data_IF_903763806697
#
_entry.id   IF_903763806697
#
_cell.length_a   1.000
_cell.length_b   1.000
_cell.length_c   1.000
_cell.angle_alpha   90.00
_cell.angle_beta   90.00
_cell.angle_gamma   90.00
#
_symmetry.space_group_name_H-M   'P 1'
#
loop_
_entity.id
_entity.type
_entity.pdbx_description
1 polymer ?
#
# COMPACT_ATOMS: atom_id res chain seq x y z
N UNK A 1 13.82 -48.88 -68.62
CA UNK A 1 13.84 -48.32 -67.39
C UNK A 1 13.77 -46.94 -66.82
N UNK A 2 12.98 -46.19 -66.69
CA UNK A 2 13.02 -44.65 -66.74
C UNK A 2 12.76 -44.37 -65.07
N UNK A 3 14.46 -44.41 -64.79
CA UNK A 3 14.66 -43.43 -63.12
C UNK A 3 13.70 -42.25 -62.50
N UNK A 4 12.57 -42.25 -61.81
CA UNK A 4 12.19 -41.11 -61.64
C UNK A 4 12.86 -40.47 -60.27
N UNK A 5 13.10 -39.22 -60.79
CA UNK A 5 14.01 -38.23 -59.68
C UNK A 5 12.83 -37.55 -59.06
N UNK A 6 12.59 -37.86 -57.79
CA UNK A 6 11.65 -37.28 -56.81
C UNK A 6 12.56 -36.14 -56.55
N UNK A 7 11.65 -34.60 -56.50
CA UNK A 7 13.04 -33.85 -55.58
C UNK A 7 12.22 -33.42 -54.68
N UNK A 8 12.82 -33.43 -53.93
CA UNK A 8 12.00 -32.76 -52.04
C UNK A 8 12.07 -31.67 -51.81
N UNK A 9 11.55 -30.96 -52.38
CA UNK A 9 11.59 -29.32 -52.16
C UNK A 9 11.00 -28.86 -50.61
N UNK A 10 12.29 -28.82 -50.25
CA UNK A 10 12.32 -28.57 -48.90
C UNK A 10 11.74 -26.98 -48.33
N UNK A 11 10.26 -26.92 -48.07
CA UNK A 11 9.43 -25.70 -47.92
C UNK A 11 10.00 -24.74 -46.17
N UNK A 12 10.72 -24.41 -46.18
CA UNK A 12 11.39 -23.68 -44.85
C UNK A 12 10.70 -22.47 -44.28
N UNK A 13 9.47 -23.12 -43.62
CA UNK A 13 8.29 -22.02 -43.20
C UNK A 13 9.43 -20.99 -42.14
N UNK A 14 9.50 -20.02 -43.02
CA UNK A 14 10.11 -19.19 -42.21
C UNK A 14 8.73 -18.57 -40.95
N UNK A 15 8.74 -19.14 -39.90
CA UNK A 15 8.27 -18.21 -38.79
C UNK A 15 8.41 -16.93 -38.32
N UNK A 16 7.47 -16.10 -38.52
CA UNK A 16 8.14 -14.31 -38.16
C UNK A 16 8.39 -14.54 -36.95
N UNK A 17 10.24 -14.51 -36.81
CA UNK A 17 10.13 -14.63 -35.54
C UNK A 17 9.39 -12.70 -35.08
N UNK A 18 8.37 -12.98 -33.71
CA UNK A 18 8.17 -11.99 -32.79
C UNK A 18 9.27 -10.98 -32.68
N UNK A 19 8.91 -9.53 -33.14
CA UNK A 19 9.93 -8.75 -32.69
C UNK A 19 10.28 -8.98 -31.49
N UNK A 20 11.62 -8.67 -30.45
CA UNK A 20 11.45 -8.91 -29.20
C UNK A 20 10.90 -7.36 -28.90
N UNK A 21 10.65 -7.70 -27.45
CA UNK A 21 10.15 -6.43 -27.14
C UNK A 21 10.94 -5.74 -26.69
N UNK A 22 11.13 -4.27 -27.31
CA UNK A 22 12.36 -3.02 -26.93
C UNK A 22 12.71 -3.31 -25.41
N UNK A 23 11.81 -3.03 -24.72
CA UNK A 23 11.84 -3.30 -23.21
C UNK A 23 11.58 -4.45 -22.36
N UNK A 24 11.82 -5.30 -23.26
CA UNK A 24 12.32 -6.75 -22.53
C UNK A 24 13.95 -6.74 -22.16
N UNK A 25 14.16 -6.20 -21.07
CA UNK A 25 15.58 -6.12 -21.02
C UNK A 25 15.67 -5.13 -19.40
N UNK A 26 16.79 -4.97 -18.55
CA UNK A 26 16.83 -4.58 -17.51
C UNK A 26 16.93 -2.56 -17.32
N UNK A 27 17.01 -2.03 -18.90
CA UNK A 27 17.33 -0.61 -19.03
C UNK A 27 16.25 0.17 -18.12
N UNK A 28 16.28 0.89 -17.70
CA UNK A 28 15.21 2.06 -16.97
C UNK A 28 14.06 2.60 -18.39
N UNK A 29 13.11 2.12 -18.09
CA UNK A 29 12.05 3.20 -18.89
C UNK A 29 12.06 4.67 -17.86
N UNK A 30 11.98 5.52 -18.85
CA UNK A 30 11.64 7.00 -18.20
C UNK A 30 9.78 7.50 -19.00
N UNK A 31 9.30 8.32 -18.07
CA UNK A 31 7.97 8.47 -18.10
C UNK A 31 7.89 10.15 -17.92
N UNK A 32 7.79 11.01 -18.76
CA UNK A 32 7.79 12.45 -18.37
C UNK A 32 6.62 13.11 -19.67
N UNK A 33 5.64 13.70 -18.93
CA UNK A 33 4.43 14.41 -19.02
C UNK A 33 4.82 15.55 -20.36
N UNK A 34 6.08 15.84 -20.48
CA UNK A 34 6.11 16.86 -21.69
C UNK A 34 7.11 16.15 -22.76
N UNK A 35 7.22 15.16 -22.61
CA UNK A 35 7.43 14.33 -23.82
C UNK A 35 8.91 14.04 -23.94
N UNK A 36 9.38 14.15 -22.77
CA UNK A 36 11.50 13.90 -22.76
C UNK A 36 11.53 12.64 -22.70
N UNK A 37 10.71 11.53 -21.99
CA UNK A 37 11.01 10.89 -21.93
C UNK A 37 10.43 9.22 -22.52
N UNK A 38 10.65 8.09 -22.85
CA UNK A 38 10.23 7.24 -23.59
C UNK A 38 8.36 7.34 -23.87
N UNK A 39 7.90 7.52 -22.60
CA UNK A 39 6.37 7.41 -22.11
C UNK A 39 5.68 8.73 -22.15
N UNK A 40 4.56 9.15 -22.02
CA UNK A 40 3.79 10.45 -21.23
C UNK A 40 2.87 9.92 -20.36
N UNK A 41 3.05 8.74 -19.74
CA UNK A 41 1.92 8.11 -18.61
C UNK A 41 2.66 6.83 -18.26
N UNK A 42 2.55 6.93 -16.87
CA UNK A 42 3.01 5.66 -15.93
C UNK A 42 2.37 4.24 -16.73
N UNK A 43 0.97 4.24 -16.69
CA UNK A 43 0.62 3.21 -17.46
C UNK A 43 0.67 2.10 -18.61
N UNK A 44 1.13 3.07 -19.78
CA UNK A 44 2.18 2.98 -20.93
C UNK A 44 3.46 2.29 -20.30
N UNK A 45 3.84 2.74 -19.47
CA UNK A 45 5.61 2.12 -19.13
C UNK A 45 4.57 1.15 -17.93
N UNK A 46 3.82 0.73 -17.66
CA UNK A 46 3.57 -0.43 -17.10
C UNK A 46 3.38 -1.43 -17.74
N UNK A 47 2.42 -1.11 -19.33
CA UNK A 47 1.99 -2.68 -20.09
C UNK A 47 2.81 -2.49 -20.73
N UNK A 48 4.55 -2.04 -20.78
CA UNK A 48 5.00 -2.61 -21.66
C UNK A 48 5.92 -3.68 -21.03
N UNK A 49 5.90 -3.42 -19.68
CA UNK A 49 6.64 -4.68 -19.02
C UNK A 49 6.34 -6.32 -19.18
N UNK A 50 7.16 -6.57 -19.36
CA UNK A 50 7.38 -8.22 -19.55
C UNK A 50 6.34 -8.52 -18.07
N UNK A 51 5.72 -10.28 -18.44
CA UNK A 51 5.76 -10.80 -17.41
C UNK A 51 6.30 -11.93 -16.90
N UNK A 52 6.42 -11.83 -15.30
CA UNK A 52 7.40 -12.77 -14.95
C UNK A 52 8.74 -12.34 -15.37
N UNK A 53 9.24 -11.03 -15.00
CA UNK A 53 10.40 -11.03 -15.33
C UNK A 53 11.49 -11.71 -14.62
N UNK A 54 12.65 -12.36 -14.76
CA UNK A 54 13.98 -12.71 -13.95
C UNK A 54 15.01 -11.84 -13.86
N UNK A 55 14.29 -10.63 -13.78
CA UNK A 55 15.20 -9.18 -14.05
C UNK A 55 14.49 -8.17 -12.98
N UNK A 56 15.70 -6.96 -12.12
CA UNK A 56 14.59 -6.22 -11.56
C UNK A 56 14.68 -4.95 -13.15
N UNK A 57 13.14 -4.34 -12.65
CA UNK A 57 12.68 -3.29 -14.05
C UNK A 57 12.54 -1.96 -13.13
N UNK A 58 12.92 -1.18 -13.48
CA UNK A 58 12.85 0.50 -12.85
C UNK A 58 12.29 1.52 -13.92
N UNK A 59 11.01 1.86 -13.30
CA UNK A 59 9.86 2.81 -14.20
C UNK A 59 10.68 3.92 -13.79
N UNK A 60 11.21 5.32 -14.04
CA UNK A 60 11.78 6.17 -13.28
C UNK A 60 10.67 7.62 -14.11
N UNK A 61 10.29 7.75 -13.08
CA UNK A 61 8.99 8.86 -13.42
C UNK A 61 9.51 10.56 -13.38
N UNK A 62 9.71 11.02 -14.13
CA UNK A 62 9.92 12.60 -14.01
C UNK A 62 8.89 13.56 -13.36
N UNK A 63 8.89 14.53 -12.44
CA UNK A 63 8.18 15.60 -11.72
C UNK A 63 6.86 15.91 -12.73
N UNK A 64 6.18 16.10 -11.98
CA UNK A 64 4.79 16.31 -12.85
C UNK A 64 3.25 15.72 -11.82
N UNK A 65 2.13 16.03 -12.19
CA UNK A 65 0.81 15.41 -11.99
C UNK A 65 0.40 14.49 -12.75
N UNK A 66 0.39 13.24 -12.85
CA UNK A 66 0.28 12.36 -13.06
C UNK A 66 -1.63 11.68 -12.90
N UNK A 67 -2.48 12.25 -13.43
CA UNK A 67 -3.84 11.93 -12.95
C UNK A 67 -3.87 10.42 -13.59
N UNK A 68 -3.72 9.63 -12.99
CA UNK A 68 -4.17 8.23 -13.50
C UNK A 68 -4.43 7.00 -11.97
N UNK A 69 -5.25 6.41 -12.67
CA UNK A 69 -5.63 5.33 -11.64
C UNK A 69 -4.76 3.71 -12.13
N UNK A 70 -4.19 3.50 -11.38
CA UNK A 70 -2.65 2.70 -11.68
C UNK A 70 -3.55 1.06 -11.12
N UNK A 71 -2.96 0.09 -12.46
CA UNK A 71 -2.80 -1.64 -11.59
C UNK A 71 -1.39 -2.24 -12.00
N UNK A 72 -0.16 -2.24 -10.70
CA UNK A 72 0.79 -3.34 -11.14
C UNK A 72 0.59 -4.74 -10.85
N UNK A 73 -0.25 -5.71 -12.32
CA UNK A 73 -0.86 -6.42 -11.84
C UNK A 73 0.03 -7.67 -11.45
N UNK A 74 -0.90 -8.91 -10.75
CA UNK A 74 -0.21 -10.17 -9.81
C UNK A 74 1.08 -10.49 -10.87
N UNK A 75 1.11 -10.55 -11.89
CA UNK A 75 2.32 -10.90 -13.06
C UNK A 75 3.27 -10.16 -13.50
N UNK A 76 3.50 -9.00 -12.88
CA UNK A 76 4.41 -8.09 -12.52
C UNK A 76 5.32 -8.02 -11.15
N UNK A 77 6.56 -8.57 -11.26
CA UNK A 77 7.37 -8.40 -10.06
C UNK A 77 9.12 -7.74 -10.47
N UNK A 78 9.82 -7.98 -9.14
CA UNK A 78 10.82 -6.79 -9.92
C UNK A 78 10.72 -5.19 -10.00
N UNK A 79 9.59 -5.00 -9.83
CA UNK A 79 9.11 -3.17 -10.62
C UNK A 79 9.92 -2.63 -9.89
N UNK A 80 10.61 -1.58 -9.36
CA UNK A 80 10.74 -0.14 -8.56
C UNK A 80 9.59 0.97 -9.75
N UNK A 81 8.90 1.44 -9.19
CA UNK A 81 8.51 3.07 -9.48
C UNK A 81 9.02 3.93 -8.63
N UNK A 82 10.31 4.58 -9.07
CA UNK A 82 11.11 5.74 -8.92
C UNK A 82 10.28 7.37 -9.73
N UNK A 83 10.05 8.22 -8.62
CA UNK A 83 10.16 9.38 -8.91
C UNK A 83 11.35 10.23 -8.53
N UNK A 84 11.19 11.30 -9.72
CA UNK A 84 12.47 12.04 -10.00
C UNK A 84 12.25 13.17 -8.14
N UNK A 85 11.41 13.57 -8.00
CA UNK A 85 11.32 14.40 -6.62
C UNK A 85 9.86 13.64 -5.94
N UNK A 86 10.02 13.43 -4.62
CA UNK A 86 8.81 12.95 -3.69
C UNK A 86 7.80 14.09 -3.71
N UNK A 87 7.96 14.99 -3.81
CA UNK A 87 6.50 16.21 -3.22
C UNK A 87 6.36 16.71 -5.15
N UNK A 88 7.16 16.71 -5.72
CA UNK A 88 6.82 17.11 -7.34
C UNK A 88 5.95 15.92 -8.03
N UNK A 89 6.66 14.75 -7.90
CA UNK A 89 6.00 13.57 -8.77
C UNK A 89 4.59 13.14 -8.08
N UNK A 90 3.74 13.33 -8.26
CA UNK A 90 2.20 12.82 -8.00
C UNK A 90 1.68 12.31 -9.15
N UNK A 91 0.87 11.30 -8.41
CA UNK A 91 -0.22 10.09 -8.43
C UNK A 91 -1.23 10.72 -8.28
N UNK A 92 -2.37 10.50 -8.84
CA UNK A 92 -3.77 11.01 -8.23
C UNK A 92 -4.85 10.66 -9.30
N UNK A 93 -5.48 10.86 -8.01
CA UNK A 93 -7.17 10.06 -8.55
C UNK A 93 -8.18 10.75 -7.78
N UNK A 94 -9.46 10.57 -8.29
CA UNK A 94 -10.45 10.76 -7.29
C UNK A 94 -12.04 10.51 -7.07
N UNK A 95 -11.73 8.96 -6.59
CA UNK A 95 -12.33 7.81 -6.75
C UNK A 95 -13.31 8.19 -5.00
N UNK A 96 -14.01 7.50 -4.81
CA UNK A 96 -14.79 7.41 -3.51
C UNK A 96 -15.82 7.01 -3.41
N UNK A 97 -16.10 6.14 -2.52
CA UNK A 97 -16.74 4.28 -2.58
C UNK A 97 -18.24 4.66 -2.62
N UNK A 98 -18.55 6.16 -2.22
CA UNK A 98 -19.99 6.59 -2.88
C UNK A 98 -20.41 6.65 -4.22
N UNK A 99 -19.53 6.66 -5.25
CA UNK A 99 -19.75 7.05 -6.67
C UNK A 99 -20.56 5.47 -7.22
N UNK A 100 -21.64 6.22 -8.36
CA UNK A 100 -22.58 5.30 -8.18
C UNK A 100 -21.55 4.56 -9.68
N UNK A 101 -21.73 3.28 -9.34
CA UNK A 101 -20.92 2.35 -11.07
C UNK A 101 -22.09 3.13 -12.42
N UNK A 102 -21.26 3.41 -13.60
CA UNK A 102 -22.22 3.95 -14.19
C UNK A 102 -22.86 2.95 -15.24
N UNK A 103 -21.52 1.65 -15.78
CA UNK A 103 -22.22 0.18 -16.53
C UNK A 103 -21.30 -0.43 -15.48
N UNK A 104 -21.73 -1.77 -15.37
CA UNK A 104 -21.14 -2.71 -15.62
C UNK A 104 -19.50 -2.71 -16.48
N UNK A 105 -18.44 -2.38 -15.59
CA UNK A 105 -16.96 -2.92 -16.67
C UNK A 105 -16.89 -4.04 -17.50
N UNK A 106 -15.71 -4.41 -17.30
CA UNK A 106 -15.34 -6.03 -18.05
C UNK A 106 -16.38 -7.31 -17.07
N UNK A 107 -15.82 -6.96 -15.44
CA UNK A 107 -16.72 -7.70 -14.79
C UNK A 107 -18.14 -7.63 -14.88
N UNK A 108 -18.83 -6.98 -15.95
CA UNK A 108 -20.06 -6.75 -15.87
C UNK A 108 -21.24 -7.35 -15.70
N UNK A 109 -21.46 -7.52 -14.14
CA UNK A 109 -22.60 -7.32 -13.69
C UNK A 109 -23.48 -6.79 -14.01
N UNK A 110 -24.40 -6.70 -14.79
CA UNK A 110 -25.59 -5.56 -14.70
C UNK A 110 -25.80 -5.58 -13.46
N UNK A 111 -25.90 -6.46 -12.41
CA UNK A 111 -26.27 -6.44 -11.05
C UNK A 111 -25.50 -5.49 -10.35
N UNK A 112 -23.95 -4.55 -10.76
CA UNK A 112 -23.46 -3.39 -9.97
C UNK A 112 -24.11 -1.95 -10.96
N UNK A 113 -24.41 -2.22 -11.74
CA UNK A 113 -24.65 -0.22 -12.25
C UNK A 113 -25.74 -0.13 -11.25
N UNK A 114 -25.21 1.31 -11.23
CA UNK A 114 -26.08 2.46 -9.88
C UNK A 114 -25.68 1.73 -8.01
N UNK A 115 -25.34 1.18 -7.89
CA UNK A 115 -24.89 0.51 -6.72
C UNK A 115 -23.78 1.34 -6.44
N UNK A 116 -22.59 1.68 -5.14
CA UNK A 116 -22.17 2.49 -4.94
C UNK A 116 -20.87 1.45 -5.17
N UNK A 117 -19.21 1.96 -5.33
CA UNK A 117 -18.51 1.65 -6.05
C UNK A 117 -17.66 0.83 -5.21
N UNK A 118 -17.87 1.25 -3.98
CA UNK A 118 -17.45 0.67 -2.65
C UNK A 118 -15.99 1.00 -2.64
N UNK A 119 -15.50 0.95 -1.16
CA UNK A 119 -13.81 0.86 -0.58
C UNK A 119 -12.89 0.54 -1.81
N UNK A 120 -12.82 -0.77 -2.02
CA UNK A 120 -11.67 -1.76 -3.34
C UNK A 120 -11.73 -1.17 -4.21
N UNK A 121 -12.18 -0.51 -5.03
CA UNK A 121 -12.24 -0.17 -6.05
C UNK A 121 -12.03 1.51 -6.28
N UNK A 122 -11.64 2.12 -5.44
CA UNK A 122 -11.37 3.70 -5.19
C UNK A 122 -9.89 4.22 -5.45
N UNK A 123 -9.09 3.19 -5.24
CA UNK A 123 -7.31 3.53 -5.40
C UNK A 123 -6.90 3.75 -6.42
N UNK A 124 -6.23 4.36 -6.17
CA UNK A 124 -4.95 5.71 -6.94
C UNK A 124 -4.00 4.48 -7.77
N UNK A 125 -3.47 3.70 -6.63
CA UNK A 125 -2.11 3.03 -6.93
C UNK A 125 -2.55 1.56 -6.45
N UNK A 126 -3.10 0.65 -7.31
CA UNK A 126 -3.21 -0.61 -6.47
C UNK A 126 -1.80 -1.53 -7.21
N UNK A 127 -1.29 -2.22 -6.24
CA UNK A 127 -0.38 -3.48 -6.21
C UNK A 127 -0.37 -4.82 -5.93
N UNK A 128 -0.50 -5.76 -7.17
CA UNK A 128 -0.90 -6.82 -6.91
C UNK A 128 0.41 -8.15 -7.29
N UNK A 129 1.16 -7.41 -8.00
CA UNK A 129 2.80 -7.66 -7.83
C UNK A 129 3.35 -7.66 -6.84
N UNK A 130 4.35 -8.92 -6.67
CA UNK A 130 4.96 -8.79 -5.45
C UNK A 130 6.56 -8.35 -5.78
N UNK A 131 7.55 -8.44 -5.00
CA UNK A 131 8.82 -7.75 -5.04
C UNK A 131 8.92 -6.54 -5.75
N UNK A 132 7.89 -5.23 -5.48
CA UNK A 132 7.40 -3.89 -5.69
C UNK A 132 8.37 -2.89 -5.17
N UNK A 133 8.84 -1.84 -5.73
CA UNK A 133 9.33 -0.87 -4.89
C UNK A 133 9.08 0.37 -5.62
N UNK A 134 8.39 0.99 -4.44
CA UNK A 134 7.82 2.49 -4.82
C UNK A 134 8.89 3.59 -3.94
N UNK A 135 9.14 4.48 -4.72
CA UNK A 135 10.58 5.38 -4.00
C UNK A 135 10.39 6.83 -4.84
N UNK A 136 10.47 7.79 -3.80
CA UNK A 136 10.17 9.15 -3.96
C UNK A 136 9.03 9.82 -4.95
N UNK A 137 7.85 9.28 -4.50
CA UNK A 137 6.33 9.84 -4.87
C UNK A 137 5.33 10.00 -3.96
N UNK A 138 4.79 11.01 -4.44
CA UNK A 138 3.69 10.95 -3.41
C UNK A 138 2.24 10.52 -4.47
N UNK A 139 1.43 9.60 -3.89
CA UNK A 139 0.41 8.64 -3.94
C UNK A 139 -1.04 9.16 -3.35
N UNK A 140 -1.69 9.88 -3.89
CA UNK A 140 -2.60 10.60 -3.43
C UNK A 140 -4.07 10.55 -3.93
N UNK A 141 -4.98 10.00 -2.98
CA UNK A 141 -6.50 10.13 -3.71
C UNK A 141 -6.72 11.42 -2.96
N UNK A 142 -7.45 12.07 -3.77
CA UNK A 142 -7.60 14.03 -3.49
C UNK A 142 -9.44 13.85 -3.20
N UNK A 143 -9.80 12.86 -3.36
CA UNK A 143 -11.60 13.24 -3.21
C UNK A 143 -11.99 13.88 -2.37
N UNK A 144 -13.06 14.36 -2.02
CA UNK A 144 -13.74 14.83 -1.09
C UNK A 144 -13.99 13.78 0.11
N UNK A 145 -14.08 14.89 1.09
CA UNK A 145 -14.65 13.51 1.97
C UNK A 145 -16.15 13.41 1.93
N UNK A 146 -16.08 12.05 1.43
CA UNK A 146 -17.11 12.04 0.92
C UNK A 146 -17.51 10.24 0.87
N UNK A 147 -16.48 9.45 1.49
CA UNK A 147 -16.67 8.63 2.09
C UNK A 147 -15.36 7.61 2.37
N UNK A 148 -14.86 6.57 2.02
CA UNK A 148 -13.58 5.50 1.88
C UNK A 148 -12.87 5.67 0.49
N UNK A 149 -11.56 6.79 0.25
CA UNK A 149 -11.24 7.00 -1.10
C UNK A 149 -9.18 6.44 -0.71
N UNK A 150 -9.17 4.90 -1.47
CA UNK A 150 -7.52 4.49 -1.14
C UNK A 150 -6.77 5.18 -1.92
N UNK A 151 -6.07 5.50 -1.74
CA UNK A 151 -4.68 6.33 -2.19
C UNK A 151 -3.82 4.90 -3.02
N UNK A 152 -2.97 4.22 -1.85
CA UNK A 152 -2.10 2.98 -1.76
C UNK A 152 -3.23 1.54 -1.73
N UNK A 153 -3.46 1.14 -2.74
CA UNK A 153 -4.28 -0.36 -2.32
C UNK A 153 -3.09 -1.58 -2.30
N UNK A 154 -2.57 -2.50 -1.54
CA UNK A 154 -1.30 -3.50 -1.70
C UNK A 154 -2.07 -4.79 -1.76
N UNK A 155 -1.77 -5.84 -2.78
CA UNK A 155 -2.25 -7.02 -2.62
C UNK A 155 -1.06 -7.51 -2.79
N UNK A 156 0.28 -7.19 -3.57
CA UNK A 156 1.27 -7.97 -3.51
C UNK A 156 2.36 -8.61 -2.01
N UNK A 157 3.00 -9.51 -2.34
CA UNK A 157 4.40 -9.91 -1.07
C UNK A 157 5.28 -8.83 -1.53
N UNK A 158 6.35 -8.64 -0.25
CA UNK A 158 7.46 -7.93 -0.54
C UNK A 158 7.14 -6.28 -1.30
N UNK A 159 6.39 -5.61 -0.56
CA UNK A 159 6.20 -4.41 -0.75
C UNK A 159 7.24 -3.49 -0.50
N UNK A 160 8.29 -2.93 -0.73
CA UNK A 160 8.93 -1.25 -0.49
C UNK A 160 8.03 -0.52 -0.52
N UNK A 161 7.95 0.21 0.26
CA UNK A 161 7.40 2.07 0.09
C UNK A 161 8.46 2.67 1.07
N UNK A 162 9.18 3.37 0.12
CA UNK A 162 10.51 4.15 0.63
C UNK A 162 10.24 5.87 0.34
N UNK A 163 10.79 6.91 1.49
CA UNK A 163 10.38 8.28 1.09
C UNK A 163 9.24 8.63 -0.19
N UNK A 164 7.77 8.21 0.24
CA UNK A 164 6.98 8.29 -0.10
C UNK A 164 6.04 9.34 0.85
N UNK A 165 5.13 10.15 -0.34
CA UNK A 165 3.56 10.58 0.51
C UNK A 165 2.90 9.94 -0.03
N UNK A 166 1.99 9.11 1.22
CA UNK A 166 0.45 8.83 0.77
C UNK A 166 -0.72 9.72 1.43
N UNK A 167 -1.17 10.12 0.21
CA UNK A 167 -2.43 11.33 0.95
C UNK A 167 -3.90 10.86 0.46
N UNK A 168 -4.61 11.08 1.43
CA UNK A 168 -6.04 10.63 1.57
C UNK A 168 -6.60 11.28 2.39
N UNK A 169 -7.80 11.02 2.81
CA UNK A 169 -8.87 10.90 4.20
C UNK A 169 -9.48 9.71 4.52
N UNK A 170 -9.99 8.85 4.68
CA UNK A 170 -10.86 7.95 5.44
C UNK A 170 -10.02 7.42 4.12
N UNK A 171 -9.33 5.38 5.27
CA UNK A 171 -8.99 4.60 4.14
C UNK A 171 -7.79 4.41 3.31
N UNK A 172 -6.61 5.39 3.52
CA UNK A 172 -5.90 6.30 2.73
C UNK A 172 -4.97 4.78 1.89
N UNK A 173 -4.52 4.07 2.94
CA UNK A 173 -3.82 3.10 3.03
C UNK A 173 -4.27 1.92 3.20
N UNK A 174 -4.26 1.12 2.31
CA UNK A 174 -4.74 -0.86 2.47
C UNK A 174 -3.83 -2.11 2.02
N UNK A 175 -3.78 -2.70 2.85
CA UNK A 175 -2.72 -4.09 3.18
C UNK A 175 -3.76 -4.75 3.42
N UNK A 176 -4.18 -5.53 1.81
CA UNK A 176 -5.25 -6.51 1.20
C UNK A 176 -5.17 -7.56 1.33
N UNK A 177 -4.27 -8.50 1.96
CA UNK A 177 -3.63 -9.91 1.66
C UNK A 177 -3.06 -10.21 3.78
N UNK A 178 -3.45 -11.01 4.36
CA UNK A 178 -2.97 -11.67 4.82
C UNK A 178 -1.72 -12.21 5.23
N UNK A 179 -0.88 -12.15 5.91
CA UNK A 179 0.65 -12.80 6.06
C UNK A 179 1.49 -11.64 4.80
N UNK A 180 1.08 -10.90 3.95
CA UNK A 180 1.73 -10.47 3.53
C UNK A 180 2.79 -9.48 3.54
N UNK A 181 4.00 -8.86 3.24
CA UNK A 181 4.45 -8.38 3.84
C UNK A 181 4.66 -6.72 3.61
N UNK A 182 4.67 -5.60 3.90
CA UNK A 182 4.83 -4.32 2.91
C UNK A 182 6.01 -3.36 4.27
N UNK A 183 6.78 -2.77 4.09
CA UNK A 183 7.75 -1.56 4.97
C UNK A 183 7.51 -0.26 4.49
N UNK A 184 7.25 0.45 4.93
CA UNK A 184 7.40 1.53 4.96
C UNK A 184 8.43 2.44 5.42
N UNK A 185 9.02 2.76 4.33
CA UNK A 185 10.43 3.42 5.09
C UNK A 185 10.44 5.15 5.45
N UNK A 186 10.80 6.15 5.71
CA UNK A 186 11.04 7.76 5.65
C UNK A 186 9.50 8.38 5.00
N UNK A 187 8.17 7.78 5.21
CA UNK A 187 7.36 7.83 4.53
C UNK A 187 6.49 9.17 5.73
N UNK A 188 5.59 9.84 4.68
CA UNK A 188 4.97 10.90 4.85
C UNK A 188 3.57 10.12 4.62
N UNK A 189 2.38 9.93 5.91
CA UNK A 189 1.52 8.70 5.62
C UNK A 189 -0.11 9.94 6.34
N UNK A 190 -1.06 10.89 5.80
CA UNK A 190 -2.13 10.82 5.88
C UNK A 190 -3.31 10.59 5.83
N UNK A 191 -4.37 11.13 6.86
CA UNK A 191 -5.59 10.63 6.54
C UNK A 191 -6.47 10.80 7.83
N UNK A 192 -7.83 10.69 7.63
CA UNK A 192 -8.65 10.87 8.48
C UNK A 192 -9.46 9.98 9.48
N UNK A 193 -9.63 8.80 9.07
CA UNK A 193 -10.53 7.53 9.55
C UNK A 193 -9.85 6.24 8.85
N UNK A 194 -9.57 5.49 10.03
CA UNK A 194 -8.87 4.11 9.62
C UNK A 194 -7.90 4.00 8.36
N UNK A 195 -7.44 5.12 8.73
CA UNK A 195 -6.44 5.53 7.10
C UNK A 195 -5.16 4.35 6.97
N UNK A 196 -4.90 3.19 8.13
CA UNK A 196 -3.78 2.53 7.58
C UNK A 196 -4.83 1.13 8.11
N UNK A 197 -5.06 1.03 7.03
CA UNK A 197 -6.06 -0.97 7.47
C UNK A 197 -5.99 -1.47 6.15
N UNK A 198 -6.48 -2.92 7.25
CA UNK A 198 -6.21 -3.92 6.44
C UNK A 198 -5.78 -5.63 6.92
N UNK A 199 -5.76 -6.75 6.57
CA UNK A 199 -5.40 -7.98 7.21
C UNK A 199 -3.89 -8.01 7.32
N UNK A 200 -3.14 -7.21 6.37
CA UNK A 200 -1.46 -7.63 6.00
C UNK A 200 -0.28 -7.61 6.99
N UNK A 201 0.70 -7.55 7.30
CA UNK A 201 1.78 -7.50 8.18
C UNK A 201 2.39 -5.98 7.41
N UNK A 202 2.47 -5.44 8.22
CA UNK A 202 3.59 -4.10 7.76
C UNK A 202 4.15 -3.48 8.97
N UNK A 203 5.55 -3.19 8.43
CA UNK A 203 6.36 -2.33 9.19
C UNK A 203 6.54 -1.08 8.66
N UNK A 204 6.19 0.02 9.58
CA UNK A 204 6.45 1.38 9.58
C UNK A 204 7.59 1.62 10.29
N UNK A 205 8.57 2.00 9.58
CA UNK A 205 10.15 2.73 10.43
C UNK A 205 10.05 4.46 9.95
N UNK A 206 10.40 5.23 10.95
CA UNK A 206 11.00 6.75 10.64
C UNK A 206 9.76 7.81 10.27
N UNK A 207 8.49 6.88 10.39
CA UNK A 207 7.39 7.93 8.95
C UNK A 207 6.73 8.93 9.82
N UNK A 208 6.41 9.76 9.36
CA UNK A 208 5.18 10.45 10.01
C UNK A 208 3.81 10.22 9.76
N UNK A 209 3.28 10.18 10.41
CA UNK A 209 1.56 9.57 10.66
C UNK A 209 0.95 10.57 11.09
N UNK A 210 0.23 11.13 10.25
CA UNK A 210 -0.54 12.43 10.19
C UNK A 210 -2.19 12.44 10.19
N UNK A 211 -2.77 12.91 11.56
CA UNK A 211 -4.00 12.43 11.53
C UNK A 211 -4.86 14.30 11.16
N UNK A 212 -5.71 13.85 9.90
CA UNK A 212 -6.72 15.39 9.92
C UNK A 212 -7.94 14.81 10.33
N UNK A 213 -8.17 14.59 11.24
CA UNK A 213 -9.71 14.64 11.99
C UNK A 213 -9.50 13.83 12.81
N UNK A 214 -10.66 13.61 14.12
CA UNK A 214 -10.96 13.63 15.69
C UNK A 214 -10.98 12.08 15.03
N UNK A 215 -10.91 11.29 14.92
CA UNK A 215 -10.71 9.61 14.50
C UNK A 215 -9.81 8.60 14.81
N UNK A 216 -9.50 7.64 14.28
CA UNK A 216 -8.77 6.34 14.22
C UNK A 216 -7.35 6.14 13.25
N UNK A 217 -6.69 6.03 13.93
CA UNK A 217 -5.41 5.84 12.90
C UNK A 217 -5.58 4.66 11.95
N UNK A 218 -5.36 3.58 12.70
CA UNK A 218 -5.15 1.95 11.99
C UNK A 218 -6.80 1.55 12.70
N UNK A 219 -7.00 0.50 11.31
CA UNK A 219 -8.26 -0.12 11.18
C UNK A 219 -7.85 -1.86 11.13
N UNK A 220 -6.38 -2.25 12.02
CA UNK A 220 -6.25 -3.37 11.59
C UNK A 220 -7.30 -4.70 11.32
N UNK A 221 -6.91 -6.07 10.87
CA UNK A 221 -7.86 -6.91 10.59
C UNK A 221 -6.93 -8.33 10.45
N UNK A 222 -5.86 -8.31 10.75
CA UNK A 222 -5.21 -9.44 11.18
C UNK A 222 -6.03 -10.74 11.54
N UNK A 223 -5.47 -11.87 11.00
CA UNK A 223 -6.88 -13.13 11.03
C UNK A 223 -6.26 -13.49 12.34
N UNK A 224 -7.00 -14.81 12.64
CA UNK A 224 -6.35 -15.57 13.97
C UNK A 224 -4.86 -16.45 13.36
N UNK A 225 -4.12 -16.67 14.25
CA UNK A 225 -2.76 -17.65 14.18
C UNK A 225 -1.62 -16.27 13.19
N UNK A 226 -1.64 -15.17 12.54
CA UNK A 226 -1.14 -14.39 11.90
C UNK A 226 -0.75 -13.36 13.50
N UNK A 227 0.85 -14.35 13.80
CA UNK A 227 1.31 -13.51 15.16
C UNK A 227 1.52 -11.71 14.47
N UNK A 228 1.78 -11.48 13.96
CA UNK A 228 1.48 -9.45 14.03
C UNK A 228 1.25 -8.85 12.85
N UNK A 229 0.38 -7.92 13.00
CA UNK A 229 -0.49 -6.81 12.00
C UNK A 229 1.01 -6.06 11.92
N UNK A 230 0.61 -4.81 12.03
CA UNK A 230 1.11 -3.29 12.08
C UNK A 230 2.43 -3.11 12.87
N UNK A 231 3.51 -2.94 12.52
CA UNK A 231 4.10 -2.73 13.33
C UNK A 231 4.36 -0.79 13.33
N UNK A 232 4.82 -0.43 14.18
CA UNK A 232 5.28 1.50 13.80
C UNK A 232 6.30 1.42 15.00
N UNK A 233 7.64 1.81 14.23
CA UNK A 233 8.65 2.06 15.10
C UNK A 233 9.63 2.82 14.61
N UNK A 234 10.04 4.02 15.65
CA UNK A 234 10.08 5.23 15.53
C UNK A 234 9.82 6.24 14.69
N UNK A 235 8.23 5.62 14.78
CA UNK A 235 7.46 7.58 13.82
C UNK A 235 6.70 8.60 14.29
N UNK A 236 6.92 9.39 13.88
CA UNK A 236 6.14 10.27 14.64
C UNK A 236 4.66 10.61 14.01
N UNK A 237 3.77 10.55 15.36
CA UNK A 237 2.45 10.83 15.32
C UNK A 237 2.21 12.38 15.27
N UNK A 238 1.31 13.35 14.19
CA UNK A 238 0.81 14.33 14.32
C UNK A 238 0.11 14.76 13.95
N UNK A 239 -0.72 16.19 13.85
CA UNK A 239 -2.32 16.10 13.57
C UNK A 239 -1.96 17.47 12.89
N UNK A 240 -3.25 17.45 12.31
CA UNK A 240 -4.20 18.79 11.92
C UNK A 240 -3.98 20.19 13.08
N UNK A 241 -3.83 21.45 12.65
CA UNK A 241 -4.34 22.50 13.99
C UNK A 241 -6.11 21.91 14.24
N UNK A 242 -6.50 21.71 15.53
CA UNK A 242 -7.59 21.41 15.74
C UNK A 242 -8.33 19.59 16.04
N UNK A 243 -7.34 19.05 16.05
CA UNK A 243 -7.61 17.45 15.74
C UNK A 243 -6.69 17.08 16.73
N UNK A 244 -7.08 16.91 18.40
CA UNK A 244 -7.29 16.51 19.70
C UNK A 244 -7.37 15.32 20.45
N UNK A 245 -8.18 14.46 19.56
CA UNK A 245 -8.67 13.74 20.10
C UNK A 245 -8.69 12.20 18.74
N UNK A 246 -7.59 11.66 18.82
CA UNK A 246 -7.70 10.22 17.54
C UNK A 246 -6.78 9.34 18.84
N UNK A 247 -7.81 8.17 18.20
CA UNK A 247 -7.47 6.60 18.85
C UNK A 247 -6.35 6.34 17.70
N UNK A 248 -5.14 5.58 18.36
CA UNK A 248 -3.89 4.86 18.07
C UNK A 248 -4.84 3.75 16.81
N UNK A 249 -6.06 3.23 17.08
CA UNK A 249 -6.62 2.22 16.12
C UNK A 249 -7.60 1.66 17.01
N UNK A 250 -8.59 1.14 16.04
CA UNK A 250 -9.85 -0.13 16.13
C UNK A 250 -9.85 -1.15 15.40
N UNK A 251 -10.14 -2.38 16.24
CA UNK A 251 -9.92 -3.79 15.34
C UNK A 251 -10.84 -4.14 14.69
N UNK A 252 -10.99 -3.75 12.90
CA UNK A 252 -11.59 -3.79 11.94
C UNK A 252 -12.53 -5.43 12.34
N UNK A 253 -11.44 -6.60 12.48
CA UNK A 253 -11.79 -7.49 12.88
C UNK A 253 -11.45 -7.68 13.75
N UNK A 254 -12.11 -9.68 14.91
CA UNK A 254 -11.18 -10.25 15.66
C UNK A 254 -9.70 -10.10 15.58
N UNK A 255 -9.19 -10.09 16.57
CA UNK A 255 -7.76 -10.58 16.16
C UNK A 255 -6.63 -9.73 15.82
N UNK A 256 -6.71 -8.27 15.36
CA UNK A 256 -6.67 -7.34 14.70
C UNK A 256 -5.14 -7.09 15.39
N UNK A 257 -3.83 -6.91 15.08
CA UNK A 257 -2.84 -6.79 15.81
C UNK A 257 -2.20 -5.26 15.32
N UNK A 258 -1.65 -4.71 16.49
CA UNK A 258 -0.61 -3.06 15.64
C UNK A 258 -0.21 -3.21 17.32
N UNK A 259 0.88 -2.96 17.17
CA UNK A 259 1.90 -2.13 17.96
C UNK A 259 2.78 -0.87 17.59
N UNK A 260 3.14 0.17 18.36
CA UNK A 260 3.78 1.30 18.70
C UNK A 260 4.80 0.98 19.18
N UNK A 261 6.18 1.46 19.14
CA UNK A 261 7.51 1.18 19.75
C UNK A 261 7.92 2.68 19.09
N UNK A 262 9.10 3.14 20.42
CA UNK A 262 9.70 3.86 19.87
C UNK A 262 9.32 5.50 19.23
N UNK A 263 7.90 5.71 19.49
CA UNK A 263 7.10 6.69 18.75
C UNK A 263 6.87 7.54 19.10
N UNK A 264 7.19 9.15 18.56
CA UNK A 264 7.07 10.40 19.61
C UNK A 264 5.43 10.21 19.03
N UNK A 265 4.42 10.80 20.15
CA UNK A 265 3.22 10.76 19.73
C UNK A 265 2.90 12.43 20.59
N UNK A 266 2.01 12.90 19.58
CA UNK A 266 1.52 14.38 19.93
C UNK A 266 0.44 14.12 20.93
N UNK A 267 0.19 15.07 21.37
CA UNK A 267 -0.94 15.59 22.53
C UNK A 267 -2.38 15.34 22.18
N UNK A 268 -2.83 15.20 20.81
CA UNK A 268 -3.92 14.88 20.15
C UNK A 268 -4.45 13.41 20.02
N UNK A 269 -3.50 12.18 20.87
CA UNK A 269 -3.44 10.99 20.99
C UNK A 269 -3.97 10.87 22.25
N UNK A 270 -5.78 10.38 22.16
CA UNK A 270 -6.15 10.14 23.49
C UNK A 270 -6.06 9.46 24.37
N UNK A 271 -6.33 9.66 26.03
CA UNK A 271 -5.33 9.07 27.02
C UNK A 271 -6.04 7.10 27.17
N UNK A 272 -7.12 6.97 26.34
CA UNK A 272 -7.53 5.58 26.17
C UNK A 272 -6.68 4.90 25.37
N UNK A 273 -6.33 5.69 24.50
CA UNK A 273 -5.19 4.88 23.27
C UNK A 273 -6.07 4.33 22.34
N UNK A 274 -6.93 3.47 22.40
CA UNK A 274 -7.48 2.53 21.90
C UNK A 274 -8.70 1.98 21.76
N UNK A 275 -9.68 2.00 21.02
CA UNK A 275 -11.04 1.42 20.48
C UNK A 275 -11.81 0.20 20.51
N UNK A 276 -12.44 -0.31 21.01
CA UNK A 276 -13.09 -2.02 20.55
C UNK A 276 -13.60 -1.64 19.54
N UNK A 277 -14.34 -1.11 18.84
CA UNK A 277 -14.90 -1.08 17.55
C UNK A 277 -16.61 -0.65 18.11
N UNK A 278 -16.74 -0.62 18.80
CA UNK A 278 -17.87 -0.79 19.75
C UNK A 278 -18.98 -2.32 20.27
N UNK A 279 -17.44 -3.00 19.82
CA UNK A 279 -17.62 -4.69 19.86
C UNK A 279 -16.82 -5.62 21.71
N UNK A 280 -17.55 -5.28 22.48
CA UNK A 280 -17.12 -5.97 23.68
C UNK A 280 -16.06 -7.04 23.25
N UNK A 281 -16.50 -8.00 22.82
CA UNK A 281 -15.53 -9.39 22.59
C UNK A 281 -14.40 -9.00 21.91
N UNK A 282 -14.19 -7.95 21.14
CA UNK A 282 -13.05 -7.94 20.09
C UNK A 282 -11.81 -7.27 21.58
N UNK A 283 -12.20 -6.89 22.86
CA UNK A 283 -11.55 -6.64 23.61
C UNK A 283 -10.98 -7.74 24.09
N UNK A 284 -11.42 -9.04 23.86
CA UNK A 284 -11.07 -10.44 24.41
C UNK A 284 -10.02 -10.97 23.60
N UNK A 285 -9.61 -10.31 22.23
CA UNK A 285 -9.21 -10.90 20.97
C UNK A 285 -7.90 -9.95 20.32
N UNK A 286 -8.49 -8.60 19.78
CA UNK A 286 -7.25 -7.82 19.90
C UNK A 286 -6.19 -7.78 20.23
N UNK A 287 -5.39 -7.55 19.44
CA UNK A 287 -3.90 -7.87 19.94
C UNK A 287 -2.71 -6.32 19.71
N UNK A 288 -2.94 -5.11 20.69
CA UNK A 288 -2.96 -4.02 20.54
C UNK A 288 -1.89 -3.40 21.89
N UNK A 289 -0.73 -3.13 21.59
CA UNK A 289 0.16 -2.80 22.10
C UNK A 289 1.58 -1.60 22.31
N UNK A 290 1.93 -0.99 22.96
CA UNK A 290 2.91 -0.11 23.34
C UNK A 290 3.95 -0.46 23.63
N UNK A 291 4.93 -0.06 23.25
CA UNK A 291 6.40 0.04 24.09
C UNK A 291 7.50 1.49 23.69
N UNK A 292 7.97 1.93 24.94
CA UNK A 292 8.97 2.96 24.80
C UNK A 292 8.43 4.23 24.14
N UNK A 293 7.04 4.19 24.17
CA UNK A 293 6.77 5.78 23.26
C UNK A 293 7.01 7.04 24.30
N UNK A 294 6.76 8.49 23.47
CA UNK A 294 7.36 9.28 23.95
C UNK A 294 6.48 10.60 23.71
N UNK A 295 6.65 11.58 24.14
CA UNK A 295 5.88 12.54 23.75
C UNK A 295 4.20 13.08 25.24
N UNK A 296 3.61 13.83 24.58
CA UNK A 296 2.44 13.84 25.28
C UNK A 296 1.49 13.37 24.92
N UNK A 297 1.32 13.00 23.68
CA UNK A 297 0.26 11.57 23.95
C UNK A 297 0.85 9.92 24.37
N UNK A 298 1.64 9.76 24.72
CA UNK A 298 2.73 8.79 24.95
C UNK A 298 2.18 8.57 26.56
N UNK A 299 1.26 8.62 27.34
CA UNK A 299 0.80 8.73 29.07
C UNK A 299 0.18 7.24 28.73
N UNK A 300 0.61 6.31 29.38
CA UNK A 300 -0.23 5.17 29.13
C UNK A 300 -1.04 5.10 30.70
N UNK A 301 -1.10 5.22 31.79
CA UNK A 301 -1.39 5.27 32.84
C UNK A 301 -3.26 4.85 32.58
N UNK A 302 -3.95 5.75 31.74
CA UNK A 302 -4.92 5.86 31.11
C UNK A 302 -5.43 4.98 29.90
N UNK A 303 -4.70 4.32 29.52
CA UNK A 303 -4.93 3.28 28.19
C UNK A 303 -6.12 2.59 28.83
N UNK A 304 -7.06 1.89 27.91
CA UNK A 304 -7.77 0.52 27.83
C UNK A 304 -6.99 -0.43 28.35
N UNK A 305 -7.93 -1.41 29.46
CA UNK A 305 -7.17 -2.40 30.18
C UNK A 305 -6.90 -3.57 29.18
N UNK A 306 -7.12 -3.67 28.52
CA UNK A 306 -7.31 -4.80 27.18
C UNK A 306 -6.06 -4.10 26.21
N UNK A 307 -5.65 -3.36 26.29
CA UNK A 307 -4.29 -3.45 25.57
C UNK A 307 -3.26 -3.47 26.23
N UNK A 308 -1.82 -3.95 26.06
CA UNK A 308 -0.50 -3.98 26.79
C UNK A 308 0.46 -3.39 26.23
N UNK A 309 1.29 -3.03 27.61
CA UNK A 309 2.42 -2.50 27.50
C UNK A 309 3.57 -3.88 27.12
N UNK A 310 4.18 -3.54 26.57
CA UNK A 310 5.66 -4.48 26.17
C UNK A 310 6.41 -4.59 27.50
N UNK A 311 6.95 -5.66 27.93
CA UNK A 311 8.34 -5.42 28.57
C UNK A 311 9.71 -5.44 27.43
N UNK A 312 11.10 -4.94 28.05
CA UNK A 312 11.90 -4.82 26.74
C UNK A 312 12.11 -5.91 26.79
N UNK A 313 11.98 -7.89 27.42
CA UNK A 313 12.27 -8.90 26.43
C UNK A 313 11.11 -9.31 25.45
N UNK A 314 9.68 -8.93 25.38
CA UNK A 314 9.17 -9.26 24.66
C UNK A 314 9.46 -7.80 23.25
N UNK A 315 9.86 -6.48 23.62
CA UNK A 315 9.89 -5.52 22.50
C UNK A 315 11.38 -6.15 22.01
N UNK A 316 12.45 -6.31 22.50
CA UNK A 316 13.42 -6.61 21.39
C UNK A 316 13.25 -8.03 21.17
N UNK A 317 11.81 -8.78 20.81
CA UNK A 317 11.88 -9.93 20.05
C UNK A 317 10.88 -9.25 18.34
N UNK A 318 11.00 -8.13 18.49
CA UNK A 318 9.67 -7.42 17.65
C UNK A 318 10.92 -6.74 16.75
N UNK A 319 11.94 -7.38 15.68
CA UNK A 319 12.18 -7.20 14.56
C UNK A 319 11.91 -7.38 13.25
N UNK A 320 11.97 -6.79 12.18
CA UNK A 320 11.56 -6.83 11.00
C UNK A 320 11.86 -8.16 10.08
N UNK A 321 13.21 -8.87 10.57
CA UNK A 321 12.97 -10.26 10.40
C UNK A 321 12.05 -11.33 10.92
N UNK A 322 11.69 -11.35 12.57
CA UNK A 322 10.72 -11.95 13.39
C UNK A 322 9.35 -11.30 12.50
N UNK A 323 9.44 -10.41 12.15
CA UNK A 323 7.67 -9.91 11.86
C UNK A 323 7.11 -10.51 10.13
N UNK A 324 8.29 -10.37 9.54
CA UNK A 324 8.52 -10.73 7.93
C UNK A 324 8.77 -12.40 7.84
N UNK A 325 9.32 -12.49 8.72
CA UNK A 325 10.19 -14.32 8.16
C UNK A 325 11.73 -14.05 7.93
N UNK A 326 12.30 -15.16 7.60
CA UNK A 326 13.84 -15.18 7.56
C UNK A 326 14.47 -14.07 5.81
N UNK A 327 13.62 -14.50 5.51
CA UNK A 327 13.27 -14.01 3.98
C UNK A 327 12.79 -12.26 4.35
N UNK A 328 13.98 -11.31 5.00
CA UNK A 328 14.04 -10.06 5.75
C UNK A 328 14.54 -9.51 4.43
N UNK A 329 14.25 -8.46 3.71
CA UNK A 329 14.42 -7.69 2.58
C UNK A 329 15.50 -6.99 2.25
#
# INVERSE_FOLDING_TARGET
>A
MKKLFISFLMMLTLLPLAAANKYDNPDTIVVSRDGTGEFRTIDEAIEVCRAFMDYSKVIYVKEGVYKEKLILPSWLTNITICGEDRDNTIITWDDHANIKMPVGGLDSEAAVKGKPMGTFRTYTLKVQGSYITLKNITIENNAAKLGQAVSLHLEGDHILVQNCRLLGNQDTVYTGIANNRSAFYDCYIEGTTDFIFGPGRAWFENCEIRSKANSYITAASSPAGQEYGYVFNKCKLTAEPGVDKVYLGRPWRPYAATLFMNCEMGSHIRPEGWHNWGKQSNEQTARYSEYNNHGAGAATKARVAWSRQLTKKEAAKVTIENVFGEEAW
#
